data_IF_511234977397
#
_entry.id   IF_511234977397
#
_cell.length_a   1.000
_cell.length_b   1.000
_cell.length_c   1.000
_cell.angle_alpha   90.00
_cell.angle_beta   90.00
_cell.angle_gamma   90.00
#
_symmetry.space_group_name_H-M   'P 1'
#
loop_
_entity.id
_entity.type
_entity.pdbx_description
1 polymer ?
#
# COMPACT_ATOMS: atom_id res chain seq x y z
N UNK A 1 -36.37 -48.07 89.00
CA UNK A 1 -36.04 -48.43 87.57
C UNK A 1 -36.97 -46.91 86.85
N UNK A 2 -36.22 -46.03 86.56
CA UNK A 2 -36.82 -44.73 86.13
C UNK A 2 -36.03 -44.72 84.87
N UNK A 3 -37.11 -44.89 83.69
CA UNK A 3 -36.86 -44.49 82.60
C UNK A 3 -36.42 -42.78 82.45
N UNK A 4 -35.10 -42.32 82.22
CA UNK A 4 -35.25 -41.14 81.87
C UNK A 4 -35.76 -40.64 80.06
N UNK A 5 -36.06 -39.67 79.66
CA UNK A 5 -36.86 -39.15 78.93
C UNK A 5 -35.97 -38.05 78.19
N UNK A 6 -35.40 -38.36 77.03
CA UNK A 6 -34.43 -37.66 76.06
C UNK A 6 -34.68 -36.28 75.71
N UNK A 7 -35.16 -35.12 75.96
CA UNK A 7 -35.38 -33.80 75.79
C UNK A 7 -34.03 -33.59 74.75
N UNK A 8 -34.25 -33.86 73.28
CA UNK A 8 -33.52 -33.34 72.53
C UNK A 8 -34.26 -32.16 72.39
N UNK A 9 -34.00 -30.63 72.92
CA UNK A 9 -34.36 -29.56 72.23
C UNK A 9 -33.30 -28.72 71.35
N UNK A 10 -34.19 -28.20 69.92
CA UNK A 10 -33.60 -27.98 68.94
C UNK A 10 -32.42 -26.40 69.48
N UNK A 11 -31.97 -26.89 68.53
CA UNK A 11 -30.56 -25.77 68.38
C UNK A 11 -31.30 -24.61 67.47
N UNK A 12 -30.79 -23.43 68.12
CA UNK A 12 -32.14 -21.83 67.59
C UNK A 12 -31.28 -21.68 66.06
N UNK A 13 -32.13 -22.08 65.17
CA UNK A 13 -31.71 -21.76 63.74
C UNK A 13 -31.25 -20.50 63.73
N UNK A 14 -30.17 -20.05 63.42
CA UNK A 14 -29.53 -18.64 63.45
C UNK A 14 -30.33 -18.07 61.72
N UNK A 15 -30.98 -16.51 62.15
CA UNK A 15 -31.86 -16.53 60.85
C UNK A 15 -30.39 -15.98 59.44
N UNK A 16 -30.89 -16.80 58.68
CA UNK A 16 -29.87 -16.57 57.25
C UNK A 16 -29.73 -15.14 57.38
N UNK A 17 -28.37 -14.98 57.29
CA UNK A 17 -27.80 -13.49 57.11
C UNK A 17 -28.00 -13.13 55.44
N UNK A 18 -29.32 -12.74 55.19
CA UNK A 18 -29.47 -12.36 54.05
C UNK A 18 -28.18 -11.28 53.59
N UNK A 19 -27.37 -11.57 53.08
CA UNK A 19 -26.33 -10.61 52.41
C UNK A 19 -26.90 -9.73 51.12
N UNK A 20 -27.21 -8.61 51.70
CA UNK A 20 -28.07 -7.62 51.28
C UNK A 20 -27.59 -7.55 49.55
N UNK A 21 -28.35 -7.93 48.95
CA UNK A 21 -27.42 -7.87 47.44
C UNK A 21 -27.38 -6.45 46.60
N UNK A 22 -26.71 -5.40 46.73
CA UNK A 22 -26.03 -4.19 46.43
C UNK A 22 -26.31 -4.37 44.71
N UNK A 23 -26.59 -5.31 44.13
CA UNK A 23 -26.51 -5.27 42.76
C UNK A 23 -27.75 -3.95 42.05
N UNK A 24 -28.63 -3.85 42.88
CA UNK A 24 -30.00 -3.11 42.22
C UNK A 24 -29.31 -1.39 42.60
N UNK A 25 -28.56 -1.06 43.81
CA UNK A 25 -28.07 0.13 44.04
C UNK A 25 -26.84 0.62 43.43
N UNK A 26 -25.89 -0.52 42.76
CA UNK A 26 -24.74 -0.44 42.28
C UNK A 26 -25.31 -0.05 40.94
N UNK A 27 -26.37 -0.37 39.97
CA UNK A 27 -26.83 -0.72 38.60
C UNK A 27 -26.91 0.47 38.52
N UNK A 28 -28.10 1.66 39.42
CA UNK A 28 -28.41 2.95 39.44
C UNK A 28 -27.19 3.65 39.23
N UNK A 29 -26.52 3.51 40.68
CA UNK A 29 -25.19 4.60 40.06
C UNK A 29 -24.30 4.46 39.00
N UNK A 30 -24.10 2.97 38.20
CA UNK A 30 -23.37 3.17 36.97
C UNK A 30 -24.21 3.79 36.16
N UNK A 31 -25.17 3.91 35.55
CA UNK A 31 -26.32 4.94 35.36
C UNK A 31 -25.76 6.24 35.52
N UNK A 32 -25.95 6.85 36.60
CA UNK A 32 -25.29 8.39 36.51
C UNK A 32 -24.27 8.70 36.39
N UNK A 33 -22.46 7.59 36.69
CA UNK A 33 -21.65 7.64 35.85
C UNK A 33 -21.93 7.87 34.12
N UNK A 34 -22.45 6.64 33.84
CA UNK A 34 -22.37 7.18 32.44
C UNK A 34 -22.82 8.19 32.01
N UNK A 35 -24.25 8.75 32.54
CA UNK A 35 -24.77 9.90 32.35
C UNK A 35 -23.39 11.28 31.92
N UNK A 36 -22.82 10.75 33.48
CA UNK A 36 -21.88 12.17 33.34
C UNK A 36 -20.59 11.87 32.55
N UNK A 37 -20.22 10.76 32.06
CA UNK A 37 -18.92 10.54 30.97
C UNK A 37 -19.41 10.73 29.82
N UNK A 38 -21.09 10.12 29.59
CA UNK A 38 -21.16 10.32 27.92
C UNK A 38 -22.40 11.46 27.68
N UNK A 39 -22.48 11.81 28.68
CA UNK A 39 -24.12 12.96 28.24
C UNK A 39 -25.47 12.21 28.65
N UNK A 40 -26.16 12.73 29.28
CA UNK A 40 -27.93 12.47 29.30
C UNK A 40 -28.20 11.82 28.41
N UNK A 41 -28.19 12.50 26.93
CA UNK A 41 -28.88 12.14 25.30
C UNK A 41 -28.65 10.27 25.13
N UNK A 42 -26.96 10.41 25.20
CA UNK A 42 -26.76 9.34 25.09
C UNK A 42 -27.26 8.29 26.19
N UNK A 43 -27.58 7.97 27.84
CA UNK A 43 -28.06 7.03 28.42
C UNK A 43 -29.26 6.98 28.50
N UNK A 44 -30.21 8.37 27.86
CA UNK A 44 -31.63 7.86 27.47
C UNK A 44 -31.94 7.23 26.13
N UNK A 45 -30.59 7.65 25.04
CA UNK A 45 -31.11 6.63 23.77
C UNK A 45 -30.82 4.95 24.05
N UNK A 46 -29.96 4.78 25.05
CA UNK A 46 -29.20 3.46 25.34
C UNK A 46 -30.52 2.81 25.79
N UNK A 47 -31.35 3.09 26.84
CA UNK A 47 -32.58 3.00 27.67
C UNK A 47 -33.67 3.03 26.79
N UNK A 48 -34.04 3.67 25.90
CA UNK A 48 -34.69 3.94 24.39
C UNK A 48 -34.77 2.14 23.73
N UNK A 49 -33.28 1.81 23.54
CA UNK A 49 -33.06 1.07 22.66
C UNK A 49 -33.52 -0.28 23.51
N UNK A 50 -32.75 -0.83 24.91
CA UNK A 50 -33.47 -1.70 25.69
C UNK A 50 -34.45 -1.63 25.69
N UNK A 51 -35.68 -0.52 25.83
CA UNK A 51 -36.85 -0.80 26.02
C UNK A 51 -37.77 -1.45 24.18
N UNK A 52 -36.79 -0.60 23.53
CA UNK A 52 -37.51 -1.39 21.56
C UNK A 52 -37.24 -2.58 22.00
N UNK A 53 -35.94 -3.31 22.52
CA UNK A 53 -35.37 -4.68 21.86
C UNK A 53 -35.88 -5.23 23.52
N UNK A 54 -36.98 -5.14 24.08
CA UNK A 54 -37.30 -6.02 25.49
C UNK A 54 -36.01 -6.47 26.43
N UNK A 55 -34.80 -5.96 26.17
CA UNK A 55 -33.46 -6.42 26.86
C UNK A 55 -33.00 -5.51 28.23
N UNK A 56 -32.46 -6.18 28.97
CA UNK A 56 -32.10 -5.26 30.25
C UNK A 56 -30.54 -5.49 30.50
N UNK A 57 -29.74 -4.69 30.20
CA UNK A 57 -28.49 -4.83 30.73
C UNK A 57 -28.57 -4.48 31.60
N UNK A 58 -26.77 -4.40 32.28
CA UNK A 58 -26.26 -3.83 33.57
C UNK A 58 -25.59 -2.57 33.10
N UNK A 59 -25.86 -1.82 33.46
CA UNK A 59 -25.26 -0.58 33.18
C UNK A 59 -23.16 -0.50 33.15
N UNK A 60 -23.25 -1.22 34.16
CA UNK A 60 -21.32 -1.18 33.92
C UNK A 60 -21.23 -1.72 32.69
N UNK A 61 -21.36 -2.61 32.17
CA UNK A 61 -21.19 -3.95 30.96
C UNK A 61 -21.69 -2.71 29.73
N UNK A 62 -22.43 -2.00 29.58
CA UNK A 62 -22.32 -0.78 28.41
C UNK A 62 -21.54 0.08 28.87
N UNK A 63 -21.27 0.58 29.99
CA UNK A 63 -19.96 1.50 29.98
C UNK A 63 -18.22 0.64 29.46
N UNK A 64 -18.53 0.03 30.26
CA UNK A 64 -16.90 -1.10 29.65
C UNK A 64 -17.02 -1.60 28.06
N UNK A 65 -18.13 -1.54 27.18
CA UNK A 65 -18.31 -1.96 25.82
C UNK A 65 -17.95 -0.51 25.12
N UNK A 66 -18.40 0.54 25.60
CA UNK A 66 -18.57 1.90 25.17
C UNK A 66 -17.28 2.24 25.52
N UNK A 67 -16.23 2.14 26.28
CA UNK A 67 -14.83 2.54 26.55
C UNK A 67 -14.21 2.58 25.56
N UNK A 68 -14.50 0.25 25.22
CA UNK A 68 -13.47 -0.72 24.21
C UNK A 68 -13.87 0.35 23.21
N UNK A 69 -15.12 0.32 22.62
CA UNK A 69 -15.12 0.70 21.48
C UNK A 69 -14.20 2.18 20.78
N UNK A 70 -14.38 3.40 21.75
CA UNK A 70 -13.68 4.44 22.25
C UNK A 70 -12.23 4.24 22.14
N UNK A 71 -11.73 2.68 22.42
CA UNK A 71 -10.05 2.67 22.68
C UNK A 71 -9.91 2.35 20.95
N UNK A 72 -10.13 1.05 20.65
CA UNK A 72 -10.53 0.73 19.43
C UNK A 72 -10.34 1.57 18.44
N UNK A 73 -11.09 3.01 19.11
CA UNK A 73 -11.20 3.72 17.76
C UNK A 73 -10.16 4.64 17.41
N UNK A 74 -9.62 5.35 18.61
CA UNK A 74 -8.46 5.51 18.54
C UNK A 74 -7.55 4.80 18.20
N UNK A 75 -6.87 3.72 18.57
CA UNK A 75 -5.82 2.82 18.52
C UNK A 75 -6.00 2.24 16.93
N UNK A 76 -7.32 2.00 16.19
CA UNK A 76 -7.09 2.32 14.37
C UNK A 76 -6.56 3.55 14.33
N UNK A 77 -6.72 4.49 14.50
CA UNK A 77 -6.39 6.25 14.07
C UNK A 77 -4.83 6.06 14.33
N UNK A 78 -4.19 5.71 15.66
CA UNK A 78 -2.76 5.60 15.78
C UNK A 78 -2.10 4.51 15.09
N UNK A 79 -2.79 3.72 15.14
CA UNK A 79 -2.23 2.40 13.95
C UNK A 79 -2.17 3.10 12.15
N UNK A 80 -2.87 3.43 11.83
CA UNK A 80 -2.88 4.75 10.31
C UNK A 80 -1.89 5.56 10.28
N UNK A 81 -1.25 6.00 11.61
CA UNK A 81 -0.43 6.57 11.38
C UNK A 81 0.84 6.38 11.70
N UNK A 82 1.19 5.85 12.62
CA UNK A 82 2.51 4.48 12.75
C UNK A 82 2.83 4.10 11.28
N UNK A 83 1.68 3.50 10.65
CA UNK A 83 1.57 3.06 9.65
C UNK A 83 2.38 3.67 8.01
N UNK A 84 1.70 4.96 7.97
CA UNK A 84 2.37 6.51 7.10
C UNK A 84 4.05 6.26 7.55
N UNK A 85 4.44 6.67 9.12
CA UNK A 85 5.53 6.87 9.62
C UNK A 85 6.39 5.87 9.07
N UNK A 86 6.29 4.70 9.06
CA UNK A 86 7.16 3.46 8.89
C UNK A 86 7.58 3.98 7.46
N UNK A 87 5.83 4.05 6.67
CA UNK A 87 6.19 3.38 5.06
C UNK A 87 6.93 4.81 4.75
N UNK A 88 7.19 5.96 5.58
CA UNK A 88 7.99 7.05 5.36
C UNK A 88 9.10 7.10 5.48
N UNK A 89 9.82 6.22 6.15
CA UNK A 89 10.97 6.13 6.92
C UNK A 89 11.53 4.75 6.10
N UNK A 90 10.54 3.92 5.47
CA UNK A 90 11.27 3.19 4.45
C UNK A 90 11.45 3.85 3.31
N UNK A 91 11.03 4.54 2.70
CA UNK A 91 11.23 5.78 1.80
C UNK A 91 12.40 6.40 1.57
N UNK A 92 12.50 6.79 2.97
CA UNK A 92 14.16 7.56 3.29
C UNK A 92 14.59 6.78 3.17
N UNK A 93 15.05 5.73 4.11
CA UNK A 93 15.93 4.33 3.70
C UNK A 93 16.21 3.78 2.42
N UNK A 94 15.42 3.43 1.59
CA UNK A 94 15.72 2.93 0.19
C UNK A 94 16.12 4.41 -0.55
N UNK A 95 15.91 5.38 -0.09
CA UNK A 95 16.93 6.62 -0.71
C UNK A 95 18.13 6.65 -0.37
N UNK A 96 18.81 6.30 0.78
CA UNK A 96 19.63 6.26 1.03
C UNK A 96 20.85 5.41 0.66
N UNK A 97 22.19 5.87 0.52
CA UNK A 97 23.37 5.72 -0.76
C UNK A 97 23.76 4.57 0.14
N UNK A 98 23.61 3.54 -0.08
CA UNK A 98 24.01 2.54 0.53
C UNK A 98 25.72 2.33 0.00
N UNK A 99 26.97 3.03 1.24
CA UNK A 99 28.47 2.20 0.35
C UNK A 99 28.55 1.17 0.24
N UNK A 100 28.32 0.88 -0.99
CA UNK A 100 29.03 -0.37 -1.01
C UNK A 100 30.06 -0.93 -0.15
N UNK A 101 30.69 -1.74 0.18
CA UNK A 101 31.76 -2.07 1.15
C UNK A 101 32.18 -2.68 -0.51
N UNK A 102 33.74 -1.70 -1.04
CA UNK A 102 34.41 -2.19 -2.32
C UNK A 102 35.48 -3.85 -1.57
N UNK A 103 35.18 -4.52 -1.80
CA UNK A 103 35.44 -5.85 -1.31
C UNK A 103 35.87 -5.90 -2.75
N UNK A 104 37.14 -5.82 -3.11
CA UNK A 104 38.35 -5.04 -4.27
C UNK A 104 37.24 -6.67 -5.43
N UNK A 105 37.30 -5.96 -6.68
CA UNK A 105 36.43 -7.10 -7.40
C UNK A 105 37.82 -8.17 -7.53
N UNK A 106 37.38 -9.84 -6.59
CA UNK A 106 37.97 -10.67 -7.22
C UNK A 106 39.05 -11.34 -8.34
N UNK A 107 40.42 -10.66 -8.69
CA UNK A 107 40.87 -10.78 -10.02
C UNK A 107 40.33 -10.89 -11.17
N UNK A 108 39.70 -10.65 -11.47
CA UNK A 108 39.20 -10.76 -13.23
C UNK A 108 39.51 -9.62 -13.85
N UNK A 109 40.11 -9.55 -14.74
CA UNK A 109 40.80 -9.15 -15.85
C UNK A 109 39.28 -9.09 -17.43
N UNK A 110 38.47 -7.94 -16.49
CA UNK A 110 37.97 -7.43 -17.63
C UNK A 110 38.57 -6.01 -18.13
N UNK A 111 38.80 -6.37 -19.77
CA UNK A 111 39.40 -4.50 -20.13
C UNK A 111 38.07 -4.10 -20.24
N UNK A 112 38.51 -2.89 -19.76
CA UNK A 112 37.27 -2.01 -19.77
C UNK A 112 37.61 -0.42 -20.85
N UNK A 113 38.11 -1.06 -21.64
CA UNK A 113 38.63 -0.07 -23.22
C UNK A 113 38.36 -1.56 -24.34
N UNK A 114 37.38 -2.10 -24.62
CA UNK A 114 37.43 -2.18 -26.29
C UNK A 114 35.61 -2.15 -26.19
N UNK A 115 35.47 -0.76 -26.55
CA UNK A 115 34.48 -0.55 -27.42
C UNK A 115 34.90 -0.14 -28.86
N UNK A 116 34.37 -1.38 -29.77
CA UNK A 116 34.91 -1.10 -30.95
C UNK A 116 34.77 -0.08 -31.60
N UNK A 117 35.34 0.86 -32.46
CA UNK A 117 35.09 2.12 -33.01
C UNK A 117 36.38 2.87 -33.37
N UNK A 118 36.19 3.59 -34.33
CA UNK A 118 36.82 4.04 -35.21
C UNK A 118 38.15 4.97 -34.66
N UNK A 119 39.49 4.79 -35.66
CA UNK A 119 40.93 5.13 -35.10
C UNK A 119 40.90 6.82 -35.09
N UNK A 120 40.58 7.51 -33.48
CA UNK A 120 41.03 8.89 -33.99
C UNK A 120 42.29 8.76 -33.21
N UNK A 121 42.77 8.28 -32.84
CA UNK A 121 44.23 8.24 -32.48
C UNK A 121 45.17 9.05 -32.69
N UNK A 122 45.42 9.83 -33.90
CA UNK A 122 45.86 10.82 -34.57
C UNK A 122 45.54 12.60 -34.24
N UNK A 123 44.51 12.18 -33.46
CA UNK A 123 44.01 13.44 -32.81
C UNK A 123 44.28 14.08 -31.78
N UNK A 124 45.36 15.84 -31.38
CA UNK A 124 45.94 15.77 -30.49
C UNK A 124 45.02 15.79 -29.26
N UNK A 125 43.75 16.03 -29.30
CA UNK A 125 42.84 16.68 -28.07
C UNK A 125 42.15 15.95 -28.10
N UNK A 126 41.19 15.77 -26.84
CA UNK A 126 40.10 14.86 -26.60
C UNK A 126 39.28 15.67 -26.69
N UNK A 127 38.72 17.35 -26.83
CA UNK A 127 37.31 17.51 -27.30
C UNK A 127 37.38 17.38 -28.68
N UNK A 128 38.82 17.11 -29.64
CA UNK A 128 38.59 16.93 -31.52
C UNK A 128 38.20 15.85 -31.64
N UNK A 129 38.68 14.61 -30.19
CA UNK A 129 38.38 13.28 -30.60
C UNK A 129 36.77 12.73 -30.53
N UNK A 130 36.03 13.61 -29.91
CA UNK A 130 34.90 13.18 -29.56
C UNK A 130 34.17 14.50 -30.69
N UNK A 131 34.46 15.38 -31.02
CA UNK A 131 33.73 15.61 -32.69
C UNK A 131 34.02 15.23 -33.70
N UNK A 132 34.77 14.45 -33.64
CA UNK A 132 35.33 13.53 -35.04
C UNK A 132 34.26 12.44 -34.77
N UNK A 133 34.48 11.78 -33.71
CA UNK A 133 33.57 10.31 -33.36
C UNK A 133 31.94 10.65 -33.63
N UNK A 134 31.43 12.01 -32.44
CA UNK A 134 30.26 12.24 -33.12
C UNK A 134 29.86 12.45 -34.72
N UNK A 135 30.47 13.03 -35.60
CA UNK A 135 30.64 13.46 -37.17
C UNK A 135 30.34 11.81 -37.58
N UNK A 136 31.58 11.05 -37.37
CA UNK A 136 31.69 9.74 -38.08
C UNK A 136 30.31 8.55 -37.42
N UNK A 137 29.61 8.73 -36.22
CA UNK A 137 28.16 7.80 -36.04
C UNK A 137 27.27 8.98 -36.54
N UNK A 138 26.98 10.51 -37.06
CA UNK A 138 25.89 10.77 -37.20
C UNK A 138 25.29 10.02 -38.52
N UNK A 139 24.04 10.17 -38.69
CA UNK A 139 23.04 9.64 -39.83
C UNK A 139 23.43 10.76 -40.61
N UNK A 140 23.78 11.57 -40.88
CA UNK A 140 24.29 13.01 -41.89
C UNK A 140 25.94 11.88 -42.99
N UNK A 141 26.40 11.39 -42.46
CA UNK A 141 27.54 10.49 -42.69
C UNK A 141 26.92 9.72 -43.55
N UNK A 142 26.05 8.70 -42.80
CA UNK A 142 25.50 7.34 -43.09
C UNK A 142 24.55 7.64 -44.42
N UNK A 143 23.87 8.32 -44.65
CA UNK A 143 23.34 9.31 -45.85
C UNK A 143 24.07 9.62 -47.16
N UNK A 144 24.81 10.69 -46.60
CA UNK A 144 25.84 10.73 -47.57
C UNK A 144 26.46 9.59 -48.44
N UNK A 145 27.06 8.45 -47.47
CA UNK A 145 27.43 7.84 -47.66
C UNK A 145 26.77 6.76 -48.82
N UNK A 146 25.16 6.64 -48.54
CA UNK A 146 24.38 5.77 -49.26
C UNK A 146 24.13 6.81 -50.71
N UNK A 147 24.01 7.97 -50.80
CA UNK A 147 23.76 8.90 -51.44
C UNK A 147 25.24 8.85 -52.78
N UNK A 148 26.04 8.74 -52.51
CA UNK A 148 27.30 8.39 -53.02
C UNK A 148 27.35 6.69 -53.83
N UNK A 149 26.97 5.77 -53.12
CA UNK A 149 26.46 4.80 -53.46
C UNK A 149 25.40 4.29 -54.57
N UNK A 150 24.30 5.40 -54.18
CA UNK A 150 23.13 5.64 -55.67
C UNK A 150 23.37 6.47 -56.35
N UNK A 151 24.65 7.13 -56.74
CA UNK A 151 25.16 7.67 -57.53
C UNK A 151 26.05 6.65 -58.76
N UNK A 152 26.66 5.97 -57.76
CA UNK A 152 27.63 5.22 -59.00
C UNK A 152 26.88 3.97 -59.13
N UNK A 153 25.43 3.65 -59.06
CA UNK A 153 24.44 2.67 -59.17
C UNK A 153 24.12 3.08 -60.25
N UNK A 154 24.17 5.00 -60.32
CA UNK A 154 23.51 4.93 -62.23
C UNK A 154 24.42 4.89 -62.95
N UNK A 155 25.50 4.95 -62.79
CA UNK A 155 26.87 4.92 -63.73
C UNK A 155 27.26 3.40 -64.33
N UNK A 156 26.65 2.80 -64.71
CA UNK A 156 26.32 1.29 -64.74
C UNK A 156 25.34 0.75 -65.91
N UNK A 157 25.57 0.68 -67.25
CA UNK A 157 24.24 0.58 -68.00
C UNK A 157 24.02 -0.69 -67.65
N UNK A 158 22.39 -0.88 -67.74
CA UNK A 158 21.50 -1.60 -68.20
C UNK A 158 21.92 -3.06 -68.54
N UNK A 159 21.49 -4.05 -68.02
CA UNK A 159 20.68 -5.57 -68.29
C UNK A 159 20.38 -6.15 -66.78
N UNK A 160 20.06 -6.81 -66.89
CA UNK A 160 18.69 -7.73 -67.05
C UNK A 160 17.09 -7.74 -65.90
N UNK A 161 16.38 -8.79 -67.04
CA UNK A 161 15.20 -9.18 -66.10
C UNK A 161 15.53 -10.17 -65.18
N UNK A 162 13.87 -10.41 -64.30
CA UNK A 162 13.29 -11.67 -63.43
C UNK A 162 13.14 -11.72 -61.90
N UNK A 163 12.01 -11.96 -61.74
CA UNK A 163 10.81 -12.50 -62.03
C UNK A 163 10.13 -13.30 -60.93
N UNK A 164 8.97 -13.37 -60.97
CA UNK A 164 8.31 -14.15 -59.51
C UNK A 164 8.64 -14.08 -58.37
N UNK A 165 8.05 -13.81 -57.10
CA UNK A 165 6.34 -14.85 -56.79
C UNK A 165 5.90 -13.91 -55.31
N UNK A 166 4.58 -13.67 -55.07
CA UNK A 166 3.93 -13.36 -54.44
C UNK A 166 3.61 -14.65 -53.09
N UNK A 167 2.80 -14.90 -52.36
CA UNK A 167 1.83 -14.06 -51.46
C UNK A 167 1.56 -13.75 -50.07
N UNK A 168 1.00 -13.11 -49.64
CA UNK A 168 -0.12 -13.05 -48.62
C UNK A 168 0.26 -12.95 -46.98
N UNK A 169 -0.10 -12.25 -46.02
CA UNK A 169 -1.23 -11.41 -45.54
C UNK A 169 -1.13 -10.23 -44.80
N UNK A 170 -1.96 -9.05 -44.76
CA UNK A 170 -2.36 -8.45 -43.20
C UNK A 170 -3.53 -7.92 -43.39
N UNK A 171 -4.71 -7.54 -42.57
CA UNK A 171 -5.54 -6.73 -42.09
C UNK A 171 -5.31 -6.21 -41.06
N UNK A 172 -5.00 -5.01 -40.88
CA UNK A 172 -4.72 -4.07 -40.40
C UNK A 172 -5.31 -2.33 -40.24
N UNK A 173 -6.37 -2.53 -39.50
CA UNK A 173 -7.14 -0.89 -38.41
C UNK A 173 -7.77 -0.01 -39.49
N UNK A 174 -8.93 -0.08 -38.85
CA UNK A 174 -9.76 1.70 -39.37
C UNK A 174 -9.47 2.01 -38.48
N UNK A 175 -9.45 3.73 -38.25
CA UNK A 175 -10.02 4.79 -37.73
C UNK A 175 -10.80 4.46 -37.20
N UNK A 176 -11.64 5.40 -36.26
CA UNK A 176 -13.01 6.42 -35.67
C UNK A 176 -12.23 7.08 -34.68
N UNK A 177 -12.80 8.28 -35.38
CA UNK A 177 -12.67 9.83 -34.32
C UNK A 177 -13.98 9.86 -34.05
N UNK A 178 -15.07 9.67 -32.80
CA UNK A 178 -16.33 9.99 -32.41
C UNK A 178 -16.00 11.57 -30.92
N UNK A 179 -16.53 12.72 -30.94
CA UNK A 179 -16.83 13.48 -30.29
C UNK A 179 -18.32 13.47 -29.52
N UNK A 180 -18.19 13.73 -28.87
CA UNK A 180 -20.09 13.80 -27.83
C UNK A 180 -20.34 15.02 -27.37
N UNK A 181 -21.35 16.06 -27.40
CA UNK A 181 -21.20 17.36 -26.88
C UNK A 181 -22.11 16.79 -25.88
N UNK A 182 -22.31 18.16 -24.53
CA UNK A 182 -22.92 18.20 -23.54
C UNK A 182 -24.30 19.24 -23.89
N UNK A 183 -25.37 18.67 -23.47
CA UNK A 183 -26.61 19.44 -22.71
C UNK A 183 -27.26 19.23 -21.45
N UNK A 184 -27.57 20.53 -20.58
CA UNK A 184 -28.19 20.61 -19.75
C UNK A 184 -29.08 20.71 -19.89
N UNK A 185 -30.20 20.31 -18.73
CA UNK A 185 -31.56 20.67 -18.51
C UNK A 185 -31.62 20.71 -16.94
#
# INVERSE_FOLDING_TARGET
>A
MGIGELRSSGSPSFPFCVVVDLSPVTNDLWRKFYEKHFGDEHAKLVTRRMNQKQVVFKWRQLYEAKTKEREDFQNKSAERLKQRYDEELAKRQSKQIQICSKVPPSANKRSFFSVSGHNVSHLKSNLMKKARLEYLKSNEVANAAMRKNAVQRKSLPTQSLSGLSKPISFPGKGSASTSQARYRR
#
